data_IF_483058994530
#
_entry.id   IF_483058994530
#
_cell.length_a   1.000
_cell.length_b   1.000
_cell.length_c   1.000
_cell.angle_alpha   90.00
_cell.angle_beta   90.00
_cell.angle_gamma   90.00
#
_symmetry.space_group_name_H-M   'P 1'
#
loop_
_entity.id
_entity.type
_entity.pdbx_description
1 polymer ?
#
# COMPACT_ATOMS: atom_id res chain seq x y z
N UNK A 1 -30.16 -33.58 37.33
CA UNK A 1 -30.52 -33.24 36.05
C UNK A 1 -30.60 -31.99 36.07
N UNK A 2 -30.52 -30.97 36.83
CA UNK A 2 -30.61 -29.30 36.70
C UNK A 2 -29.48 -28.84 36.36
N UNK A 3 -28.29 -29.46 36.65
CA UNK A 3 -26.41 -28.89 36.55
C UNK A 3 -26.20 -29.47 35.05
N UNK A 4 -26.92 -29.93 34.29
CA UNK A 4 -26.86 -30.79 33.22
C UNK A 4 -27.41 -29.54 32.28
N UNK A 5 -28.45 -29.66 32.08
CA UNK A 5 -29.38 -29.00 31.36
C UNK A 5 -28.30 -26.98 31.45
N UNK A 6 -28.00 -26.80 32.40
CA UNK A 6 -27.54 -25.54 33.06
C UNK A 6 -26.24 -24.87 32.33
N UNK A 7 -25.94 -26.93 32.28
CA UNK A 7 -24.13 -26.76 31.09
C UNK A 7 -24.38 -26.96 29.97
N UNK A 8 -25.49 -27.35 29.20
CA UNK A 8 -25.72 -27.18 27.87
C UNK A 8 -26.10 -26.02 27.69
N UNK A 9 -27.16 -25.28 28.56
CA UNK A 9 -27.31 -23.95 28.08
C UNK A 9 -26.63 -22.94 27.82
N UNK A 10 -25.20 -23.34 28.91
CA UNK A 10 -24.39 -21.91 28.63
C UNK A 10 -23.67 -22.34 27.28
N UNK A 11 -23.20 -23.66 27.69
CA UNK A 11 -22.21 -24.01 26.13
C UNK A 11 -22.52 -23.96 24.76
N UNK A 12 -24.13 -23.75 24.57
CA UNK A 12 -24.59 -23.57 23.27
C UNK A 12 -24.75 -22.04 23.29
N UNK A 13 -24.94 -20.99 24.36
CA UNK A 13 -25.08 -19.68 24.82
C UNK A 13 -23.57 -19.32 24.29
N UNK A 14 -22.55 -20.03 24.54
CA UNK A 14 -21.14 -19.36 24.58
C UNK A 14 -21.00 -19.77 22.95
N UNK A 15 -21.20 -21.18 22.32
CA UNK A 15 -20.96 -21.16 20.78
C UNK A 15 -21.82 -20.11 20.06
N UNK A 16 -22.73 -20.02 20.33
CA UNK A 16 -23.70 -19.10 19.34
C UNK A 16 -23.20 -17.73 19.59
N UNK A 17 -22.48 -17.02 20.74
CA UNK A 17 -21.64 -16.06 20.83
C UNK A 17 -20.48 -16.02 19.86
N UNK A 18 -19.49 -16.90 20.01
CA UNK A 18 -18.19 -17.07 19.42
C UNK A 18 -18.68 -16.91 17.77
N UNK A 19 -19.52 -17.98 17.43
CA UNK A 19 -20.17 -18.44 16.27
C UNK A 19 -20.60 -16.92 15.58
N UNK A 20 -21.38 -15.65 16.10
CA UNK A 20 -21.19 -14.40 15.87
C UNK A 20 -20.68 -13.62 15.65
N UNK A 21 -19.62 -13.88 16.45
CA UNK A 21 -18.32 -13.15 16.17
C UNK A 21 -17.75 -13.19 15.25
N UNK A 22 -16.97 -14.48 15.37
CA UNK A 22 -16.38 -15.27 14.17
C UNK A 22 -17.07 -14.79 12.73
N UNK A 23 -18.42 -14.84 12.51
CA UNK A 23 -19.15 -14.58 11.23
C UNK A 23 -18.89 -13.09 10.94
N UNK A 24 -19.19 -12.29 12.31
CA UNK A 24 -18.99 -10.83 11.79
C UNK A 24 -17.43 -9.99 11.45
N UNK A 25 -16.54 -10.60 11.99
CA UNK A 25 -15.31 -10.61 11.69
C UNK A 25 -14.97 -11.14 10.50
N UNK A 26 -15.50 -12.23 10.10
CA UNK A 26 -15.18 -13.00 8.94
C UNK A 26 -15.20 -12.16 7.49
N UNK A 27 -16.51 -11.34 7.56
CA UNK A 27 -16.54 -10.64 5.97
C UNK A 27 -15.92 -9.42 6.18
N UNK A 28 -15.14 -8.76 7.10
CA UNK A 28 -14.18 -7.85 7.29
C UNK A 28 -12.96 -8.31 6.30
N UNK A 29 -12.50 -7.60 5.31
CA UNK A 29 -11.08 -7.84 4.56
C UNK A 29 -10.19 -6.50 5.05
N UNK A 30 -8.94 -7.15 4.68
CA UNK A 30 -7.85 -6.58 4.73
C UNK A 30 -6.98 -6.80 3.74
N UNK A 31 -5.63 -5.79 2.80
CA UNK A 31 -5.00 -5.82 2.33
C UNK A 31 -3.84 -5.28 3.11
N UNK A 32 -2.88 -5.76 2.38
CA UNK A 32 -1.42 -5.75 3.51
C UNK A 32 -0.40 -5.31 2.24
N UNK A 33 1.23 -5.11 2.48
CA UNK A 33 1.76 -4.65 2.21
C UNK A 33 2.82 -4.56 3.17
N UNK A 34 3.70 -5.59 3.12
CA UNK A 34 5.18 -5.44 4.05
C UNK A 34 6.86 -5.55 4.16
N UNK A 35 7.02 -5.09 4.29
CA UNK A 35 8.32 -5.40 4.02
C UNK A 35 9.78 -5.48 5.02
N UNK A 36 10.19 -6.21 4.59
CA UNK A 36 11.39 -7.05 5.91
C UNK A 36 12.72 -6.82 4.96
N UNK A 37 13.54 -6.28 6.08
CA UNK A 37 14.80 -5.26 5.70
C UNK A 37 15.83 -6.73 6.31
N UNK A 38 16.61 -7.55 6.08
CA UNK A 38 17.53 -8.15 6.43
C UNK A 38 19.39 -7.92 5.62
N UNK A 39 19.88 -6.97 6.76
CA UNK A 39 21.23 -6.41 6.03
C UNK A 39 20.72 -5.51 5.03
N UNK A 40 21.34 -6.21 3.32
CA UNK A 40 21.00 -5.44 2.20
C UNK A 40 19.95 -6.36 1.79
N UNK A 41 19.15 -7.25 1.93
CA UNK A 41 18.12 -8.06 1.68
C UNK A 41 16.55 -7.22 1.61
N UNK A 42 15.89 -6.87 0.72
CA UNK A 42 14.62 -6.38 0.99
C UNK A 42 14.12 -7.02 0.33
N UNK A 43 12.97 -7.56 0.86
CA UNK A 43 11.50 -8.79 0.95
C UNK A 43 10.23 -7.78 1.25
N UNK A 44 9.69 -7.40 -0.20
CA UNK A 44 8.53 -6.97 -0.11
C UNK A 44 7.42 -8.09 -0.41
N UNK A 45 6.55 -8.01 0.50
CA UNK A 45 5.62 -8.95 0.67
C UNK A 45 4.39 -8.39 0.57
N UNK A 46 3.36 -8.57 -0.25
CA UNK A 46 1.61 -8.10 -0.36
C UNK A 46 0.94 -9.00 -0.74
N UNK A 47 -0.20 -8.78 -0.43
CA UNK A 47 -1.54 -9.02 -0.51
C UNK A 47 -2.72 -8.26 -0.97
N UNK A 48 -2.94 -7.79 -1.61
CA UNK A 48 -4.47 -6.90 -2.11
C UNK A 48 -3.81 -5.83 -3.18
N UNK A 49 -3.82 -4.36 -3.11
CA UNK A 49 -3.84 -3.40 -4.05
C UNK A 49 -2.88 -2.54 -3.65
N UNK A 50 -2.60 -2.89 -2.20
CA UNK A 50 -1.31 -1.52 -1.70
C UNK A 50 -0.03 -1.68 -2.52
N UNK A 51 0.90 -0.76 -2.80
CA UNK A 51 1.71 -0.53 -3.41
C UNK A 51 3.34 -0.42 -3.21
N UNK A 52 4.24 -0.78 -3.52
CA UNK A 52 5.36 -0.63 -3.10
C UNK A 52 6.54 0.29 -3.68
N UNK A 53 7.12 0.83 -4.03
CA UNK A 53 8.05 1.86 -5.04
C UNK A 53 9.22 2.16 -4.03
N UNK A 54 10.24 1.73 -4.62
CA UNK A 54 11.58 1.81 -4.23
C UNK A 54 11.89 3.24 -5.33
N UNK A 55 12.72 4.29 -4.48
CA UNK A 55 13.28 5.33 -4.61
C UNK A 55 14.87 5.76 -5.21
N UNK A 56 15.23 5.36 -6.47
CA UNK A 56 16.71 5.33 -7.00
C UNK A 56 17.19 6.40 -7.21
N UNK A 57 18.50 6.71 -6.47
CA UNK A 57 19.09 8.09 -7.19
C UNK A 57 20.41 7.74 -7.84
N UNK A 58 20.41 8.30 -9.24
CA UNK A 58 21.39 7.81 -9.79
C UNK A 58 22.60 8.61 -9.37
N UNK A 59 23.86 7.97 -9.29
CA UNK A 59 25.00 8.58 -8.85
C UNK A 59 25.84 10.03 -9.68
N UNK A 60 25.67 9.76 -10.78
CA UNK A 60 26.37 10.15 -12.10
C UNK A 60 25.44 11.63 -12.19
N UNK A 61 23.98 11.60 -12.37
CA UNK A 61 23.42 12.45 -12.57
C UNK A 61 22.31 13.05 -11.05
N UNK A 62 22.14 12.43 -10.51
CA UNK A 62 21.38 13.01 -9.44
C UNK A 62 19.92 12.75 -10.01
N UNK A 63 19.49 12.25 -10.88
CA UNK A 63 18.28 12.05 -11.14
C UNK A 63 17.39 10.94 -10.62
N UNK A 64 16.13 10.99 -10.49
CA UNK A 64 15.22 9.92 -9.36
C UNK A 64 15.20 8.79 -10.35
N UNK A 65 14.89 7.82 -9.81
CA UNK A 65 13.96 6.79 -10.50
C UNK A 65 13.53 5.86 -9.69
N UNK A 66 12.01 5.48 -10.16
CA UNK A 66 11.28 4.53 -9.31
C UNK A 66 11.18 2.93 -9.58
N UNK A 67 11.15 1.68 -8.77
CA UNK A 67 11.11 0.43 -9.16
C UNK A 67 9.81 -0.12 -8.17
N UNK A 68 8.63 -0.28 -9.06
CA UNK A 68 8.12 -0.76 -8.45
C UNK A 68 8.64 -2.48 -7.74
N UNK A 69 8.39 -2.26 -6.45
CA UNK A 69 8.87 -3.61 -5.50
C UNK A 69 7.15 -4.43 -5.39
N UNK A 70 6.21 -4.26 -5.88
CA UNK A 70 5.24 -5.66 -6.21
C UNK A 70 4.41 -5.36 -7.19
N UNK A 71 3.06 -6.44 -7.59
CA UNK A 71 2.42 -6.01 -8.22
C UNK A 71 1.09 -5.84 -7.65
N UNK A 72 0.22 -4.81 -7.62
CA UNK A 72 -0.98 -4.83 -7.06
C UNK A 72 -1.71 -5.75 -7.26
N UNK A 73 -2.63 -6.65 -6.34
CA UNK A 73 -3.58 -7.34 -7.12
C UNK A 73 -4.83 -6.92 -7.46
N UNK A 74 -5.42 -6.15 -8.38
CA UNK A 74 -6.22 -5.86 -8.88
C UNK A 74 -6.44 -6.16 -10.69
N UNK A 75 -7.81 -5.65 -10.60
CA UNK A 75 -8.09 -6.16 -12.09
C UNK A 75 -6.95 -5.59 -13.88
N UNK A 76 -5.93 -4.34 -13.20
CA UNK A 76 -5.33 -4.13 -14.00
C UNK A 76 -4.10 -4.82 -14.31
N UNK A 77 -3.87 -6.00 -13.18
CA UNK A 77 -2.98 -6.80 -13.19
C UNK A 77 -3.25 -8.28 -14.13
N UNK A 78 -3.25 -8.14 -14.91
CA UNK A 78 -3.58 -9.06 -16.01
C UNK A 78 -3.16 -10.67 -16.09
N UNK A 79 -2.07 -10.30 -15.27
CA UNK A 79 -1.67 -12.03 -14.87
C UNK A 79 -2.66 -12.49 -13.03
N UNK A 80 -3.20 -11.64 -12.41
CA UNK A 80 -4.23 -12.14 -11.39
C UNK A 80 -5.22 -12.40 -12.24
N UNK A 81 -5.82 -11.95 -13.09
CA UNK A 81 -7.02 -12.09 -14.07
C UNK A 81 -7.47 -13.20 -14.45
N UNK A 82 -5.89 -13.17 -15.13
CA UNK A 82 -5.92 -14.88 -15.75
C UNK A 82 -5.93 -15.64 -14.62
N UNK A 83 -5.32 -16.08 -13.84
CA UNK A 83 -4.91 -16.71 -12.70
C UNK A 83 -6.36 -16.90 -12.29
N UNK A 84 -7.51 -15.90 -11.60
CA UNK A 84 -8.72 -16.32 -11.26
C UNK A 84 -9.54 -17.10 -12.79
N UNK A 85 -9.39 -16.26 -14.20
CA UNK A 85 -10.00 -17.23 -15.25
C UNK A 85 -9.90 -18.62 -14.98
N UNK A 86 -8.09 -18.63 -15.02
CA UNK A 86 -8.15 -20.01 -14.82
C UNK A 86 -8.31 -21.38 -14.09
N UNK A 87 -8.40 -20.82 -12.95
CA UNK A 87 -9.04 -21.57 -11.39
C UNK A 87 -10.27 -21.53 -11.55
N UNK A 88 -11.58 -21.39 -12.53
CA UNK A 88 -12.67 -20.95 -12.50
C UNK A 88 -13.25 -22.18 -13.67
N UNK A 89 -14.30 -22.53 -13.82
CA UNK A 89 -15.03 -22.73 -14.80
C UNK A 89 -15.27 -22.06 -16.26
N UNK A 90 -14.98 -21.85 -17.64
CA UNK A 90 -15.19 -21.55 -18.37
C UNK A 90 -16.29 -20.67 -18.53
N UNK A 91 -17.66 -21.30 -17.96
CA UNK A 91 -19.03 -20.62 -18.09
C UNK A 91 -19.02 -19.48 -16.99
N UNK A 92 -18.48 -19.22 -16.06
CA UNK A 92 -17.56 -17.58 -15.35
C UNK A 92 -17.22 -16.88 -15.39
N UNK A 93 -16.14 -17.48 -16.61
CA UNK A 93 -15.57 -15.96 -17.02
C UNK A 93 -15.82 -14.60 -16.81
N UNK A 94 -17.57 -14.63 -17.40
CA UNK A 94 -17.50 -13.08 -17.39
C UNK A 94 -18.29 -12.46 -15.92
N UNK A 95 -18.29 -13.62 -14.92
CA UNK A 95 -18.57 -13.40 -13.80
C UNK A 95 -17.84 -13.39 -12.53
N UNK A 96 -16.76 -14.09 -12.95
CA UNK A 96 -16.01 -14.15 -12.22
C UNK A 96 -15.04 -12.69 -11.65
N UNK A 97 -14.64 -11.83 -12.96
CA UNK A 97 -14.46 -10.79 -12.94
C UNK A 97 -15.33 -9.98 -13.91
N UNK A 98 -15.81 -8.72 -13.38
CA UNK A 98 -16.83 -8.09 -13.23
C UNK A 98 -16.96 -6.26 -13.24
N UNK A 99 -17.01 -5.85 -13.93
CA UNK A 99 -17.38 -4.26 -14.22
C UNK A 99 -15.54 -4.17 -12.92
N UNK A 100 -14.49 -4.82 -13.39
CA UNK A 100 -13.19 -4.37 -12.40
C UNK A 100 -13.38 -5.07 -11.12
N UNK A 101 -14.20 -5.60 -11.57
CA UNK A 101 -14.30 -6.29 -9.71
C UNK A 101 -14.52 -7.54 -9.48
N UNK A 102 -13.77 -8.48 -8.36
CA UNK A 102 -14.19 -9.93 -8.10
C UNK A 102 -15.84 -10.47 -7.97
N UNK A 103 -16.29 -10.90 -8.31
CA UNK A 103 -17.30 -11.15 -8.84
C UNK A 103 -18.73 -9.75 -8.92
N UNK A 104 -18.12 -8.61 -9.49
CA UNK A 104 -18.91 -7.15 -9.28
C UNK A 104 -18.76 -6.65 -8.11
N UNK A 105 -18.36 -6.87 -7.21
CA UNK A 105 -18.36 -6.65 -6.00
C UNK A 105 -17.25 -5.77 -5.37
N UNK A 106 -15.84 -6.70 -5.35
CA UNK A 106 -14.96 -6.19 -4.12
C UNK A 106 -13.80 -5.94 -5.21
N UNK A 107 -12.86 -4.84 -5.13
CA UNK A 107 -11.88 -4.32 -6.01
C UNK A 107 -10.26 -5.18 -5.68
N UNK A 108 -9.75 -5.63 -4.62
CA UNK A 108 -9.02 -6.11 -4.40
C UNK A 108 -9.28 -8.04 -4.45
N UNK A 109 -8.21 -8.68 -5.79
CA UNK A 109 -8.46 -9.75 -5.88
C UNK A 109 -7.35 -10.76 -5.22
N UNK A 110 -6.33 -10.02 -3.88
CA UNK A 110 -6.36 -10.77 -3.05
C UNK A 110 -6.64 -10.27 -1.63
N UNK A 111 -7.07 -10.83 -0.96
CA UNK A 111 -7.18 -9.88 0.60
C UNK A 111 -6.96 -11.41 1.48
N UNK A 112 -6.61 -10.37 2.82
CA UNK A 112 -6.78 -11.18 4.03
C UNK A 112 -8.46 -11.50 5.02
N UNK A 113 -8.71 -11.71 5.53
CA UNK A 113 -10.14 -11.69 5.35
C UNK A 113 -11.30 -12.21 4.37
N UNK A 114 -12.58 -11.53 4.15
CA UNK A 114 -13.31 -11.36 3.43
C UNK A 114 -13.36 -12.92 3.02
N UNK A 115 -14.24 -13.49 3.87
CA UNK A 115 -14.13 -15.36 3.50
C UNK A 115 -15.50 -15.35 3.33
N UNK A 116 -16.49 -14.93 2.84
CA UNK A 116 -17.65 -14.92 2.31
C UNK A 116 -16.97 -15.30 0.94
N UNK A 117 -16.02 -14.69 -0.14
CA UNK A 117 -15.22 -15.34 -0.91
C UNK A 117 -14.73 -16.45 -1.22
N UNK A 118 -14.06 -16.96 -0.39
CA UNK A 118 -13.63 -17.97 0.33
C UNK A 118 -14.31 -19.28 0.27
N UNK A 119 -15.03 -19.64 1.41
CA UNK A 119 -15.70 -20.10 2.16
C UNK A 119 -16.78 -20.88 1.15
N UNK A 120 -16.69 -22.74 0.88
CA UNK A 120 -17.22 -23.25 0.56
C UNK A 120 -19.02 -22.76 0.29
N UNK A 121 -19.69 -23.64 -0.34
CA UNK A 121 -21.01 -23.12 -0.50
C UNK A 121 -21.87 -23.77 0.62
N UNK A 122 -21.67 -24.90 1.27
CA UNK A 122 -21.64 -25.76 2.34
C UNK A 122 -21.55 -25.05 3.31
N UNK A 123 -20.46 -24.65 3.82
CA UNK A 123 -20.44 -23.33 4.45
C UNK A 123 -21.17 -21.91 4.61
N UNK A 124 -21.24 -21.89 3.74
CA UNK A 124 -22.08 -20.31 3.54
C UNK A 124 -23.76 -20.39 3.57
N UNK A 125 -24.37 -21.87 3.19
CA UNK A 125 -25.69 -22.00 3.22
C UNK A 125 -25.53 -22.75 4.82
N UNK A 126 -24.59 -23.43 5.99
CA UNK A 126 -24.79 -23.25 6.92
C UNK A 126 -24.76 -22.93 8.06
N UNK A 127 -23.85 -21.45 8.04
CA UNK A 127 -23.66 -20.64 8.99
C UNK A 127 -23.53 -19.56 8.65
N UNK A 128 -23.70 -18.46 7.07
CA UNK A 128 -23.77 -17.36 6.65
C UNK A 128 -25.11 -16.91 6.50
N UNK A 129 -26.31 -17.94 5.71
CA UNK A 129 -27.30 -17.78 5.25
C UNK A 129 -27.96 -17.43 6.27
N UNK A 130 -28.42 -18.64 7.65
CA UNK A 130 -29.67 -18.45 8.29
C UNK A 130 -29.03 -17.21 9.32
N UNK A 131 -27.70 -16.48 9.40
CA UNK A 131 -27.40 -15.49 10.63
C UNK A 131 -27.71 -14.25 9.43
N UNK A 132 -27.28 -14.60 8.48
CA UNK A 132 -26.89 -12.72 8.05
C UNK A 132 -28.11 -12.42 6.96
N UNK A 133 -28.64 -14.02 5.86
CA UNK A 133 -29.46 -13.68 5.24
C UNK A 133 -28.73 -14.28 3.55
N UNK A 134 -29.47 -14.56 2.85
CA UNK A 134 -28.80 -15.22 1.29
C UNK A 134 -28.30 -13.44 0.28
N UNK A 135 -28.25 -12.64 1.16
CA UNK A 135 -27.77 -11.48 0.33
C UNK A 135 -26.22 -11.01 0.66
N UNK A 136 -25.71 -12.33 2.04
CA UNK A 136 -24.65 -12.13 1.92
C UNK A 136 -24.15 -13.00 1.35
N UNK A 137 -24.31 -13.57 0.12
CA UNK A 137 -23.37 -14.39 -0.61
C UNK A 137 -23.30 -13.92 -1.58
N UNK A 138 -21.95 -13.74 -2.09
CA UNK A 138 -21.74 -12.80 -3.48
C UNK A 138 -22.69 -13.13 -4.80
N UNK A 139 -22.86 -12.60 -5.42
CA UNK A 139 -23.76 -13.09 -6.93
C UNK A 139 -22.69 -14.08 -7.58
N UNK A 140 -23.38 -14.75 -8.57
CA UNK A 140 -22.67 -15.42 -9.42
C UNK A 140 -21.50 -16.98 -8.20
N UNK A 141 -21.96 -17.12 -7.05
CA UNK A 141 -20.96 -17.21 -6.10
C UNK A 141 -20.98 -19.45 -6.53
N UNK A 142 -20.02 -19.46 -7.62
CA UNK A 142 -20.67 -21.41 -7.83
C UNK A 142 -19.34 -22.14 -7.47
N UNK A 143 -18.30 -21.48 -8.16
CA UNK A 143 -17.05 -22.22 -7.65
C UNK A 143 -16.21 -21.99 -6.88
N UNK A 144 -16.29 -21.59 -5.57
CA UNK A 144 -15.58 -20.38 -4.52
C UNK A 144 -14.72 -22.27 -4.13
N UNK A 145 -13.09 -21.32 -3.46
CA UNK A 145 -12.92 -19.66 -3.18
C UNK A 145 -12.47 -18.90 -4.99
N UNK A 146 -12.52 -17.82 -5.04
CA UNK A 146 -12.90 -16.92 -5.70
C UNK A 146 -11.38 -16.20 -5.19
N UNK A 147 -10.79 -16.00 -3.73
CA UNK A 147 -10.34 -14.77 -3.32
C UNK A 147 -9.41 -15.98 -2.38
N UNK A 148 -7.82 -15.54 -2.47
CA UNK A 148 -6.95 -16.38 -1.83
C UNK A 148 -6.17 -14.71 -1.10
N UNK A 149 -5.42 -15.01 0.23
CA UNK A 149 -5.37 -14.84 1.36
C UNK A 149 -3.20 -14.94 1.14
N UNK A 150 -2.82 -15.80 -0.08
CA UNK A 150 -1.63 -16.02 -0.35
C UNK A 150 -0.74 -14.68 -1.05
N UNK A 151 0.33 -14.31 -0.16
CA UNK A 151 1.13 -13.42 -0.69
C UNK A 151 1.88 -13.64 -2.02
N UNK A 152 2.27 -12.32 -2.46
CA UNK A 152 3.34 -12.33 -3.54
C UNK A 152 4.69 -11.54 -3.08
N UNK A 153 5.66 -12.33 -3.28
CA UNK A 153 6.80 -11.35 -2.27
C UNK A 153 8.17 -11.48 -3.42
N UNK A 154 8.20 -10.10 -3.58
CA UNK A 154 9.54 -9.95 -4.30
C UNK A 154 10.52 -9.24 -3.44
N UNK A 155 11.78 -9.89 -4.11
CA UNK A 155 13.24 -9.89 -3.36
C UNK A 155 14.08 -8.70 -3.94
N UNK A 156 14.95 -7.92 -3.40
CA UNK A 156 15.81 -6.62 -3.94
C UNK A 156 17.25 -6.59 -3.19
N UNK A 157 17.93 -6.65 -3.49
CA UNK A 157 19.54 -6.81 -3.07
C UNK A 157 19.62 -4.77 -3.29
N UNK A 158 19.74 -4.21 -1.70
CA UNK A 158 20.09 -2.79 -1.54
C UNK A 158 21.39 -2.27 -2.02
N UNK A 159 21.05 -1.72 -3.22
CA UNK A 159 23.09 -0.91 -3.37
C UNK A 159 22.98 0.79 -2.91
N UNK A 160 24.14 0.97 -2.75
CA UNK A 160 24.07 2.49 -2.65
C UNK A 160 23.43 3.49 -3.15
N UNK A 161 22.78 3.45 -4.38
CA UNK A 161 22.21 4.47 -5.21
C UNK A 161 20.25 3.76 -4.74
N UNK A 162 19.82 3.42 -3.38
CA UNK A 162 18.61 3.16 -2.99
C UNK A 162 18.28 4.02 -1.90
N UNK A 163 17.54 4.70 -1.95
CA UNK A 163 17.66 5.91 -0.96
C UNK A 163 16.40 5.66 0.00
N UNK A 164 15.28 5.33 -0.44
CA UNK A 164 13.52 5.08 0.33
C UNK A 164 13.09 3.88 0.15
N UNK A 165 12.07 3.34 0.21
CA UNK A 165 11.21 2.83 0.10
C UNK A 165 9.82 3.60 0.58
N UNK A 166 8.96 3.39 -0.32
CA UNK A 166 7.25 3.89 0.01
C UNK A 166 6.47 3.04 0.02
N UNK A 167 5.86 2.51 0.56
CA UNK A 167 4.39 1.54 0.94
C UNK A 167 3.14 2.84 1.19
N UNK A 168 2.24 2.56 0.24
CA UNK A 168 1.12 3.22 0.55
C UNK A 168 -0.18 1.68 0.42
N UNK A 169 -1.22 2.82 0.65
CA UNK A 169 -2.12 1.88 0.33
C UNK A 169 -2.99 2.23 -0.95
N UNK A 170 -4.09 1.77 -1.62
CA UNK A 170 -4.54 2.63 -3.60
C UNK A 170 -4.55 3.70 -3.17
N UNK A 171 -5.18 4.55 -2.31
CA UNK A 171 -5.51 5.95 -1.85
C UNK A 171 -4.91 6.90 -1.98
N UNK A 172 -3.33 6.45 -2.59
CA UNK A 172 -2.35 7.44 -2.73
C UNK A 172 -2.05 7.19 -4.57
N UNK A 173 -2.12 5.91 -5.08
CA UNK A 173 -1.41 5.37 -6.13
C UNK A 173 -3.02 5.91 -7.31
N UNK A 174 -3.76 5.87 -6.76
CA UNK A 174 -5.29 6.60 -7.32
C UNK A 174 -4.73 8.27 -7.92
N UNK A 175 -3.84 8.95 -7.12
CA UNK A 175 -3.63 10.61 -7.39
C UNK A 175 -2.60 10.79 -7.83
N UNK A 176 -1.45 10.07 -7.57
CA UNK A 176 0.07 9.89 -7.79
C UNK A 176 0.32 8.99 -8.67
N UNK A 177 1.00 8.76 -9.54
CA UNK A 177 2.12 7.73 -9.94
C UNK A 177 3.24 7.37 -9.29
N UNK A 178 3.99 6.23 -9.37
CA UNK A 178 4.91 5.72 -8.81
C UNK A 178 6.48 6.61 -9.09
N UNK A 179 6.39 7.09 -10.21
CA UNK A 179 7.74 8.16 -10.71
C UNK A 179 7.49 9.37 -9.72
N UNK A 180 6.30 10.16 -9.98
CA UNK A 180 6.00 11.41 -9.03
C UNK A 180 6.26 11.29 -7.79
N UNK A 181 5.31 10.05 -7.02
CA UNK A 181 5.85 9.75 -5.79
C UNK A 181 7.28 9.74 -5.35
N UNK A 182 7.86 9.27 -6.08
CA UNK A 182 9.62 9.30 -6.21
C UNK A 182 10.23 10.59 -6.31
N UNK A 183 10.03 11.35 -7.22
CA UNK A 183 10.23 12.52 -7.42
C UNK A 183 9.88 13.59 -5.92
N UNK A 184 8.70 13.28 -5.53
CA UNK A 184 8.34 14.37 -4.61
C UNK A 184 9.30 14.24 -2.89
N UNK A 185 9.24 13.11 -3.19
CA UNK A 185 10.39 11.97 -1.64
C UNK A 185 11.63 13.12 -2.07
N UNK A 186 12.20 12.38 -2.74
CA UNK A 186 13.32 13.04 -3.82
C UNK A 186 13.66 14.52 -3.37
N UNK A 187 12.65 15.32 -4.07
CA UNK A 187 13.20 16.77 -3.65
C UNK A 187 12.62 17.37 -2.19
N UNK A 188 12.01 16.66 -1.66
CA UNK A 188 11.78 16.56 -0.31
C UNK A 188 12.72 16.22 0.64
N UNK A 189 13.56 15.31 0.21
CA UNK A 189 15.08 14.97 1.03
C UNK A 189 15.68 16.35 0.66
N UNK A 190 16.21 16.65 -0.42
CA UNK A 190 16.81 17.46 -1.24
C UNK A 190 16.91 18.57 -0.34
N UNK A 191 15.38 19.49 -0.41
CA UNK A 191 15.26 20.53 0.40
C UNK A 191 15.56 20.54 2.33
N UNK A 192 15.15 19.00 2.90
CA UNK A 192 15.49 18.80 3.91
C UNK A 192 17.20 19.03 4.23
N UNK A 193 18.21 18.32 3.39
CA UNK A 193 19.48 18.63 3.32
C UNK A 193 19.92 20.20 3.87
N UNK A 194 19.39 20.93 3.11
CA UNK A 194 19.75 22.48 3.02
C UNK A 194 19.85 23.49 4.29
N UNK A 195 18.95 22.42 5.31
CA UNK A 195 18.22 22.68 6.54
C UNK A 195 19.07 22.34 8.08
N UNK A 196 20.19 21.19 7.48
CA UNK A 196 20.98 20.75 8.23
C UNK A 196 22.50 21.67 8.16
N UNK A 197 23.08 22.00 9.42
CA UNK A 197 24.50 22.23 9.36
C UNK A 197 25.56 22.11 7.98
N UNK A 198 26.39 22.85 7.46
CA UNK A 198 27.27 22.34 6.65
C UNK A 198 28.15 22.24 6.91
N UNK A 199 28.44 20.96 6.50
CA UNK A 199 30.11 20.25 6.81
C UNK A 199 30.84 20.45 5.51
N UNK A 200 31.69 21.25 5.40
CA UNK A 200 33.13 21.14 4.46
C UNK A 200 33.72 20.45 4.02
N UNK A 201 33.94 19.78 3.01
CA UNK A 201 34.92 18.61 2.72
C UNK A 201 36.12 18.86 3.28
N UNK A 202 36.15 17.60 3.84
CA UNK A 202 37.87 17.59 4.49
C UNK A 202 38.86 17.03 3.54
N UNK A 203 39.63 17.74 3.40
CA UNK A 203 40.97 17.91 2.21
C UNK A 203 40.66 19.38 1.66
N UNK A 204 42.07 19.69 0.59
CA UNK A 204 42.18 20.96 0.04
C UNK A 204 41.22 21.03 -1.01
N UNK A 205 40.35 21.86 -0.50
CA UNK A 205 38.84 22.14 -1.38
C UNK A 205 39.25 23.46 -2.11
N UNK A 206 38.85 23.76 -3.15
CA UNK A 206 39.27 24.75 -3.43
C UNK A 206 37.74 25.61 -3.61
N UNK A 207 38.27 26.91 -3.48
CA UNK A 207 37.13 28.30 -2.83
C UNK A 207 36.24 28.42 -4.38
N UNK A 208 36.47 27.28 -5.33
CA UNK A 208 35.54 27.43 -6.40
C UNK A 208 34.41 26.61 -6.12
N UNK A 209 34.57 25.37 -5.73
CA UNK A 209 33.93 24.04 -4.60
C UNK A 209 33.18 24.70 -4.09
N UNK A 210 33.67 25.05 -3.09
CA UNK A 210 32.80 25.90 -2.06
C UNK A 210 31.70 26.81 -2.13
N UNK A 211 32.74 27.51 -3.17
CA UNK A 211 31.33 28.92 -4.22
C UNK A 211 30.17 28.03 -4.30
N UNK A 212 30.41 26.94 -5.06
CA UNK A 212 29.51 25.99 -5.80
C UNK A 212 28.64 25.53 -4.37
N UNK A 213 28.95 24.63 -3.91
CA UNK A 213 28.51 24.43 -2.56
C UNK A 213 27.43 25.54 -1.93
N UNK A 214 27.79 26.47 -1.80
CA UNK A 214 26.61 27.60 -1.24
C UNK A 214 26.13 28.31 -1.84
N UNK A 215 25.93 28.01 -3.49
CA UNK A 215 25.44 28.74 -4.58
C UNK A 215 24.09 27.58 -4.79
N UNK A 216 24.38 26.47 -4.65
CA UNK A 216 23.39 25.21 -4.46
C UNK A 216 22.72 25.54 -3.00
N UNK A 217 23.10 25.41 -1.78
CA UNK A 217 22.51 24.97 -0.61
C UNK A 217 21.72 26.85 -0.49
N UNK A 218 22.08 27.50 -1.38
CA UNK A 218 21.12 29.29 -1.21
C UNK A 218 19.71 28.86 -2.41
N UNK A 219 19.76 28.09 -3.36
CA UNK A 219 18.79 27.49 -4.17
C UNK A 219 17.89 27.02 -3.36
N UNK A 220 18.49 25.72 -2.55
CA UNK A 220 17.74 24.94 -1.92
C UNK A 220 17.04 26.02 -0.40
N UNK A 221 17.41 26.66 -0.34
CA UNK A 221 16.74 27.39 0.62
C UNK A 221 15.48 28.18 0.18
N UNK A 222 15.62 28.57 -0.84
CA UNK A 222 14.40 29.19 -1.12
C UNK A 222 13.57 28.54 -1.59
N UNK A 223 13.52 26.91 -1.78
CA UNK A 223 12.24 25.83 -1.52
C UNK A 223 12.23 24.82 -0.34
N UNK A 224 12.50 25.83 1.07
CA UNK A 224 12.11 24.78 1.92
C UNK A 224 11.09 24.16 2.28
N UNK A 225 11.03 23.01 2.69
CA UNK A 225 9.83 21.80 2.70
C UNK A 225 8.81 22.77 3.40
N UNK A 226 7.53 22.68 2.91
CA UNK A 226 6.47 22.94 4.33
C UNK A 226 6.45 22.20 4.87
N UNK A 227 5.98 21.34 4.46
CA UNK A 227 5.94 19.68 5.38
C UNK A 227 7.14 19.21 6.32
N UNK A 228 6.74 18.74 7.39
CA UNK A 228 8.13 18.20 8.23
C UNK A 228 8.47 16.66 7.94
N UNK A 229 7.27 16.30 7.17
CA UNK A 229 7.58 14.80 6.60
C UNK A 229 7.58 14.57 5.51
N UNK A 230 8.43 13.34 4.80
CA UNK A 230 7.75 13.25 3.47
C UNK A 230 6.91 12.36 3.01
N UNK A 231 5.72 11.97 4.06
CA UNK A 231 4.22 11.24 3.63
C UNK A 231 3.18 12.59 4.12
N UNK A 232 3.32 13.38 4.64
CA UNK A 232 2.42 14.80 4.77
C UNK A 232 3.05 14.55 3.55
N UNK A 233 4.05 15.10 2.88
CA UNK A 233 4.44 16.20 2.01
C UNK A 233 3.70 15.21 0.75
N UNK A 234 3.36 14.19 0.24
CA UNK A 234 2.95 13.35 0.29
C UNK A 234 1.47 13.28 -0.37
N UNK A 235 0.87 13.24 0.42
CA UNK A 235 -0.62 13.44 0.80
C UNK A 235 -0.84 14.65 0.12
N UNK A 236 -0.33 15.24 0.80
CA UNK A 236 -0.98 17.39 0.50
C UNK A 236 -0.47 16.95 -1.43
N UNK A 237 0.70 16.53 -1.71
CA UNK A 237 0.49 16.45 -3.47
C UNK A 237 -0.81 15.97 -3.65
N UNK A 238 -1.12 14.80 -3.34
CA UNK A 238 -1.93 13.53 -3.79
C UNK A 238 -3.34 14.98 -3.47
N UNK A 239 -3.49 15.77 -2.73
CA UNK A 239 -5.11 16.26 -2.34
C UNK A 239 -5.00 17.43 -3.44
N UNK A 240 -3.91 17.94 -2.99
CA UNK A 240 -3.70 19.76 -3.98
C UNK A 240 -2.69 19.82 -4.72
N UNK A 241 -2.02 18.39 -5.65
CA UNK A 241 -1.35 18.64 -6.50
C UNK A 241 -2.07 19.63 -7.58
N UNK A 242 -1.47 20.26 -8.68
CA UNK A 242 -1.62 20.90 -9.75
C UNK A 242 -0.48 21.00 -10.64
N UNK A 243 -0.03 21.38 -11.81
CA UNK A 243 0.88 21.27 -13.04
C UNK A 243 1.64 22.80 -12.24
N UNK A 244 0.39 23.81 -11.37
CA UNK A 244 0.77 25.06 -11.12
C UNK A 244 1.38 24.95 -9.38
N UNK A 245 1.63 23.90 -8.85
CA UNK A 245 1.46 23.81 -7.57
C UNK A 245 0.43 23.43 -6.38
N UNK A 246 0.28 23.80 -5.27
CA UNK A 246 -0.80 22.98 -4.35
C UNK A 246 -1.45 24.02 -3.93
N UNK A 247 -2.67 23.38 -4.45
CA UNK A 247 -3.98 24.33 -4.22
C UNK A 247 -4.64 23.65 -2.78
N UNK A 248 -4.23 24.66 -2.18
CA UNK A 248 -5.03 24.68 -0.56
C UNK A 248 -6.77 24.57 -0.57
N UNK A 249 -7.29 25.16 -1.38
CA UNK A 249 -8.72 24.92 -2.04
C UNK A 249 -9.18 23.65 -1.97
N UNK A 250 -8.61 23.27 -2.67
CA UNK A 250 -8.57 21.49 -3.59
C UNK A 250 -8.72 20.63 -1.98
N UNK A 251 -7.57 20.87 -1.23
CA UNK A 251 -6.70 19.95 -0.16
C UNK A 251 -8.40 20.70 0.90
N UNK A 252 -8.83 21.31 1.02
CA UNK A 252 -9.71 21.85 2.20
C UNK A 252 -11.26 21.47 2.01
N UNK A 253 -11.20 21.17 0.23
CA UNK A 253 -12.38 20.87 -0.25
C UNK A 253 -12.38 19.24 0.35
N UNK A 254 -11.37 18.36 -0.13
CA UNK A 254 -11.21 17.12 -0.07
C UNK A 254 -11.33 16.52 1.63
N UNK A 255 -10.94 17.50 2.68
CA UNK A 255 -10.93 17.21 3.73
C UNK A 255 -12.41 17.17 4.80
N UNK A 256 -13.06 18.24 3.94
CA UNK A 256 -14.14 18.81 4.74
C UNK A 256 -15.52 17.77 4.30
N UNK A 257 -15.41 16.90 3.23
CA UNK A 257 -16.17 15.98 2.25
C UNK A 257 -16.64 14.91 4.05
N UNK A 258 -18.05 14.79 4.05
CA UNK A 258 -18.58 13.97 4.97
C UNK A 258 -17.98 12.48 4.68
N UNK A 259 -18.14 11.85 6.36
CA UNK A 259 -17.89 10.04 5.64
C UNK A 259 -18.77 9.92 4.79
N UNK A 260 -19.86 9.71 4.94
CA UNK A 260 -21.05 9.12 3.81
C UNK A 260 -21.03 8.99 2.02
N UNK A 261 -20.10 10.40 1.91
CA UNK A 261 -19.88 10.92 0.69
C UNK A 261 -18.18 10.69 0.53
N UNK A 262 -17.35 10.34 1.10
CA UNK A 262 -16.31 10.82 0.87
C UNK A 262 -15.39 9.98 -0.16
N UNK A 263 -15.88 8.48 0.00
CA UNK A 263 -15.56 8.01 -0.38
C UNK A 263 -16.09 7.51 -2.60
N UNK A 264 -16.65 8.05 -2.67
CA UNK A 264 -16.93 8.66 -3.66
C UNK A 264 -15.83 9.65 -4.34
N UNK A 265 -15.56 10.40 -3.60
CA UNK A 265 -14.34 11.02 -4.06
C UNK A 265 -12.78 10.62 -3.88
N UNK A 266 -12.36 10.30 -2.56
CA UNK A 266 -11.08 9.42 -2.36
C UNK A 266 -11.00 8.51 -1.51
N UNK A 267 -9.88 7.44 -1.72
CA UNK A 267 -10.22 6.59 -0.05
C UNK A 267 -9.54 6.90 0.64
N UNK A 268 -9.06 6.09 1.84
CA UNK A 268 -8.20 6.22 2.78
C UNK A 268 -6.78 6.38 2.20
N UNK A 269 -5.84 6.94 2.52
CA UNK A 269 -4.37 7.19 2.24
C UNK A 269 -3.85 6.95 3.80
N UNK A 270 -3.25 5.72 3.41
CA UNK A 270 -1.97 5.77 4.55
C UNK A 270 -0.65 5.22 3.69
N UNK A 271 0.38 6.14 4.23
CA UNK A 271 1.51 6.20 3.44
C UNK A 271 2.69 6.02 4.42
N UNK A 272 3.65 4.98 4.43
CA UNK A 272 5.37 4.58 4.86
C UNK A 272 6.14 5.24 4.20
N UNK A 273 7.31 6.20 4.71
CA UNK A 273 8.42 6.07 3.68
C UNK A 273 9.48 5.91 4.47
N UNK A 274 10.32 5.03 4.33
CA UNK A 274 11.55 4.39 4.73
C UNK A 274 13.00 4.57 4.11
N UNK A 275 14.01 5.80 4.44
CA UNK A 275 14.86 5.66 3.99
C UNK A 275 16.16 4.72 4.37
N UNK A 276 16.80 4.58 3.45
CA UNK A 276 18.09 3.92 3.90
C UNK A 276 19.11 4.67 3.77
N UNK A 277 19.57 4.69 4.58
CA UNK A 277 21.44 4.60 5.03
C UNK A 277 22.59 4.48 4.22
N UNK A 278 22.76 4.88 3.00
CA UNK A 278 23.93 5.07 2.01
C UNK A 278 25.08 4.74 2.69
N UNK A 279 25.70 5.10 3.56
CA UNK A 279 27.09 4.81 3.94
C UNK A 279 27.36 3.55 4.75
N UNK A 280 25.81 2.92 5.14
CA UNK A 280 25.86 1.79 6.05
C UNK A 280 25.94 1.03 5.02
N UNK A 281 25.20 0.91 3.50
CA UNK A 281 24.97 0.07 3.00
C UNK A 281 26.46 -0.23 2.14
N UNK A 282 26.73 1.01 1.59
CA UNK A 282 28.05 0.80 0.76
C UNK A 282 29.30 -0.02 1.89
N UNK A 283 28.88 0.38 3.05
CA UNK A 283 30.38 -0.90 4.20
C UNK A 283 29.76 -2.10 4.14
N UNK A 284 28.39 -2.81 4.26
CA UNK A 284 28.05 -3.79 3.97
C UNK A 284 28.66 -4.46 2.76
N UNK A 285 28.35 -3.87 1.21
CA UNK A 285 28.45 -3.93 0.34
C UNK A 285 30.05 -4.56 -0.30
N UNK A 286 31.03 -3.40 0.94
CA UNK A 286 32.14 -3.86 0.66
C UNK A 286 32.60 -5.07 1.70
N UNK A 287 31.87 -5.53 2.28
CA UNK A 287 32.79 -7.12 3.09
C UNK A 287 31.39 -8.09 2.85
N UNK A 288 30.70 -7.59 1.82
CA UNK A 288 30.15 -9.33 1.20
C UNK A 288 31.05 -9.41 0.05
#
# INVERSE_FOLDING_TARGET
MHDTINSLSQHCIVNTQIEKILNLNSFLGAVACVAHIDHLNLHVASTGDCGAVLGIQCPETGQWQSKKMNNEHNSDNLKEVQRILGEHPKEEQDTAIRNERLLGQLAPLRALGDFRYKWSNEIMDQYVVPTFGEHAVPPHYYTPPYLTALPEVQHHVLGPSDKFLVIASDGLWDFITPSEVVSLVGEHLNSKKVLEPMKLPTGDVTLLEVSRLLAERKAGRARKPLDQNSATHLIRNALGGTDYGIEHSKIAYYLSLPQDVVRLYRDDITITVIYFNSEYITKLSENT
#
